data_IF_086799385551
#
_entry.id   IF_086799385551
#
_cell.length_a   1.000
_cell.length_b   1.000
_cell.length_c   1.000
_cell.angle_alpha   90.00
_cell.angle_beta   90.00
_cell.angle_gamma   90.00
#
_symmetry.space_group_name_H-M   'P 1'
#
loop_
_entity.id
_entity.type
_entity.pdbx_description
1 polymer ?
#
# COMPACT_ATOMS: atom_id res chain seq x y z
N UNK A 1 -18.87 -22.43 3.80
CA UNK A 1 -18.48 -21.79 3.41
C UNK A 1 -17.61 -21.22 3.16
N UNK A 2 -17.41 -21.14 2.93
CA UNK A 2 -16.59 -21.31 2.59
C UNK A 2 -15.41 -20.70 2.87
N UNK A 3 -14.50 -20.46 3.07
CA UNK A 3 -13.49 -19.36 3.46
C UNK A 3 -13.87 -17.69 3.27
N UNK A 4 -15.48 -17.76 4.07
CA UNK A 4 -15.91 -16.76 3.66
C UNK A 4 -15.76 -16.21 4.75
N UNK A 5 -15.21 -14.82 4.75
CA UNK A 5 -14.98 -13.86 5.96
C UNK A 5 -16.35 -13.54 6.73
N UNK A 6 -16.25 -13.69 8.15
CA UNK A 6 -17.52 -12.88 8.75
C UNK A 6 -17.07 -11.27 8.35
N UNK A 7 -18.42 -10.60 8.93
CA UNK A 7 -18.01 -8.89 8.25
C UNK A 7 -16.97 -8.67 9.29
N UNK A 8 -17.29 -8.66 10.75
CA UNK A 8 -15.94 -8.11 11.61
C UNK A 8 -14.69 -8.31 11.35
N UNK A 9 -14.15 -10.01 10.77
CA UNK A 9 -13.12 -10.55 10.03
C UNK A 9 -12.50 -9.56 9.07
N UNK A 10 -13.29 -9.59 8.10
CA UNK A 10 -13.40 -8.65 7.00
C UNK A 10 -12.92 -7.49 7.39
N UNK A 11 -13.89 -6.86 8.43
CA UNK A 11 -13.53 -5.29 8.34
C UNK A 11 -11.70 -5.28 8.85
N UNK A 12 -11.51 -6.15 9.71
CA UNK A 12 -10.20 -6.04 10.41
C UNK A 12 -9.08 -6.58 9.48
N UNK A 13 -9.30 -7.39 8.73
CA UNK A 13 -7.90 -7.37 7.59
C UNK A 13 -8.03 -6.25 6.90
N UNK A 14 -9.34 -5.28 6.05
CA UNK A 14 -8.46 -4.21 5.77
C UNK A 14 -8.15 -3.35 5.91
N UNK A 15 -8.20 -3.44 7.69
CA UNK A 15 -7.70 -2.38 8.02
C UNK A 15 -6.38 -2.69 8.02
N UNK A 16 -6.25 -3.72 8.50
CA UNK A 16 -4.90 -3.99 8.59
C UNK A 16 -4.01 -3.57 7.27
N UNK A 17 -4.54 -4.53 6.57
CA UNK A 17 -3.97 -4.25 5.23
C UNK A 17 -3.77 -3.03 4.67
N UNK A 18 -4.78 -1.92 4.98
CA UNK A 18 -4.57 -0.33 4.75
C UNK A 18 -3.46 0.41 5.61
N UNK A 19 -3.33 -0.19 6.79
CA UNK A 19 -2.24 0.15 7.53
C UNK A 19 -0.65 -0.42 7.30
N UNK A 20 -0.96 -1.51 6.53
CA UNK A 20 0.55 -2.02 6.37
C UNK A 20 0.90 -1.08 4.87
N UNK A 21 -0.07 -0.82 3.85
CA UNK A 21 -0.32 0.03 2.74
C UNK A 21 0.52 1.03 2.88
N UNK A 22 -0.01 1.86 4.14
CA UNK A 22 0.13 3.44 4.55
C UNK A 22 1.69 3.61 4.78
N UNK A 23 2.47 2.08 5.38
CA UNK A 23 3.32 2.56 5.95
C UNK A 23 4.01 2.84 4.95
N UNK A 24 3.99 2.65 3.67
CA UNK A 24 5.11 2.80 2.46
C UNK A 24 5.02 4.92 2.09
N UNK A 25 3.90 5.09 2.06
CA UNK A 25 4.28 6.92 2.35
C UNK A 25 5.08 6.99 3.61
N UNK A 26 5.08 6.94 4.34
CA UNK A 26 5.85 7.01 6.22
C UNK A 26 7.51 6.52 5.62
N UNK A 27 7.94 5.68 5.06
CA UNK A 27 8.97 4.75 4.37
C UNK A 27 9.52 5.92 3.95
N UNK A 28 8.69 6.24 2.85
CA UNK A 28 9.07 7.45 1.58
C UNK A 28 9.95 8.71 2.32
N UNK A 29 8.91 9.33 3.40
CA UNK A 29 9.41 10.13 3.98
C UNK A 29 10.69 10.08 4.68
N UNK A 30 10.68 9.30 5.75
CA UNK A 30 11.83 8.70 6.08
C UNK A 30 13.10 8.89 5.50
N UNK A 31 13.18 8.17 4.38
CA UNK A 31 13.96 8.26 3.19
C UNK A 31 14.49 9.93 3.02
N UNK A 32 13.94 10.72 2.43
CA UNK A 32 13.45 12.31 2.31
C UNK A 32 14.55 12.90 3.52
N UNK A 33 13.50 12.98 4.15
CA UNK A 33 14.09 13.23 5.99
C UNK A 33 15.96 13.22 6.07
N UNK A 34 15.73 11.40 6.01
CA UNK A 34 17.00 10.81 6.29
C UNK A 34 18.35 11.22 5.14
N UNK A 35 18.12 11.66 4.24
CA UNK A 35 19.07 12.49 3.20
C UNK A 35 19.06 13.73 3.76
N UNK A 36 17.98 14.36 3.62
CA UNK A 36 18.41 16.20 4.14
C UNK A 36 18.99 15.90 5.26
N UNK A 37 19.28 15.11 6.38
CA UNK A 37 19.71 15.37 7.35
C UNK A 37 21.43 14.86 7.31
N UNK A 38 21.68 14.01 6.51
CA UNK A 38 23.05 13.23 5.68
C UNK A 38 23.68 14.22 5.12
N UNK A 39 23.01 15.18 4.70
CA UNK A 39 23.64 16.60 3.96
C UNK A 39 24.53 17.35 4.58
N UNK A 40 23.55 17.30 6.24
CA UNK A 40 23.86 18.53 7.20
C UNK A 40 24.95 18.03 8.26
N UNK A 41 24.49 16.56 8.54
CA UNK A 41 25.25 15.96 9.46
C UNK A 41 25.64 15.07 8.65
N UNK A 42 27.22 14.55 8.55
CA UNK A 42 27.69 13.48 7.91
C UNK A 42 27.80 12.57 8.69
N UNK A 43 27.63 12.51 9.84
CA UNK A 43 28.05 11.36 10.60
C UNK A 43 26.89 11.04 11.22
N UNK A 44 25.74 11.54 11.26
CA UNK A 44 24.54 10.95 11.99
C UNK A 44 23.67 10.12 10.91
N UNK A 45 23.85 8.62 11.22
CA UNK A 45 23.38 7.72 10.94
C UNK A 45 22.14 6.42 11.96
N UNK A 46 20.92 7.06 12.09
CA UNK A 46 20.35 6.33 12.63
C UNK A 46 19.32 5.29 12.44
N UNK A 47 19.10 5.48 10.95
CA UNK A 47 18.38 5.12 9.85
C UNK A 47 19.37 4.81 8.83
N UNK A 48 18.65 2.98 8.70
CA UNK A 48 19.18 2.20 7.95
C UNK A 48 18.27 2.57 6.39
N UNK A 49 19.30 3.17 5.61
CA UNK A 49 18.08 3.33 4.26
C UNK A 49 18.01 1.86 3.41
N UNK A 50 18.99 1.42 3.63
CA UNK A 50 19.09 -0.13 2.39
C UNK A 50 17.65 -1.08 3.25
N UNK A 51 17.73 -0.99 4.89
CA UNK A 51 16.74 -2.03 5.16
C UNK A 51 15.68 -1.15 4.56
N UNK A 52 14.80 0.44 4.99
CA UNK A 52 13.87 0.80 4.17
C UNK A 52 13.64 1.03 2.93
N UNK A 53 14.82 0.67 2.02
CA UNK A 53 14.09 0.95 0.57
C UNK A 53 13.68 -0.47 0.14
N UNK A 54 14.34 -2.10 1.38
CA UNK A 54 14.17 -3.18 0.82
C UNK A 54 12.57 -3.96 0.98
N UNK A 55 12.06 -2.61 2.40
CA UNK A 55 10.82 -3.30 3.02
C UNK A 55 9.85 -2.08 1.88
N UNK A 56 10.30 -0.88 1.40
CA UNK A 56 9.22 -0.31 -0.02
C UNK A 56 8.97 -1.46 -0.92
N UNK A 57 10.50 -2.02 -1.55
CA UNK A 57 10.43 -2.67 -2.75
C UNK A 57 9.47 -4.00 -2.42
N UNK A 58 9.83 -4.33 -0.99
CA UNK A 58 8.81 -5.76 -1.00
C UNK A 58 7.27 -5.42 -0.96
N UNK A 59 6.96 -4.49 -0.29
CA UNK A 59 5.42 -3.88 -0.24
C UNK A 59 4.94 -3.40 -1.66
N UNK A 60 5.78 -2.83 -2.56
CA UNK A 60 5.65 -2.40 -4.39
C UNK A 60 5.40 -4.27 -4.95
N UNK A 61 6.58 -4.77 -4.57
CA UNK A 61 6.23 -6.75 -5.18
C UNK A 61 5.02 -7.27 -4.61
N UNK A 62 4.14 -6.68 -3.50
CA UNK A 62 3.22 -7.79 -2.67
C UNK A 62 2.04 -6.49 -3.72
N UNK A 63 2.24 -5.72 -3.61
CA UNK A 63 0.80 -4.84 -4.58
C UNK A 63 1.07 -5.48 -6.23
N UNK A 64 1.82 -5.53 -6.86
CA UNK A 64 2.12 -6.08 -8.08
C UNK A 64 1.78 -7.32 -8.31
N UNK A 65 1.82 -8.17 -7.31
CA UNK A 65 1.89 -9.43 -7.32
C UNK A 65 0.12 -10.15 -7.25
N UNK A 66 -0.84 -9.22 -7.48
CA UNK A 66 -2.20 -8.90 -6.80
C UNK A 66 -2.61 -9.65 -8.72
N UNK A 67 -3.26 -10.98 -8.38
CA UNK A 67 -4.32 -11.13 -10.06
C UNK A 67 -5.06 -10.37 -10.45
N UNK A 68 -5.64 -9.80 -10.27
CA UNK A 68 -6.53 -8.94 -10.37
C UNK A 68 -6.21 -6.95 -10.95
N UNK A 69 -5.97 -7.07 -12.06
CA UNK A 69 -5.50 -6.12 -12.96
C UNK A 69 -6.20 -4.53 -12.24
N UNK A 70 -7.15 -4.66 -11.88
CA UNK A 70 -7.98 -3.51 -11.50
C UNK A 70 -7.96 -2.53 -9.65
N UNK A 71 -7.51 -4.27 -9.07
CA UNK A 71 -7.10 -4.01 -7.74
C UNK A 71 -5.69 -3.81 -8.13
N UNK A 72 -4.76 -4.27 -8.31
CA UNK A 72 -3.25 -4.03 -8.56
C UNK A 72 -3.12 -2.58 -8.99
N UNK A 73 -3.66 -2.30 -9.82
CA UNK A 73 -3.86 -0.66 -10.41
C UNK A 73 -4.35 0.11 -9.09
N UNK A 74 -5.49 -0.20 -8.75
CA UNK A 74 -5.98 0.38 -7.13
C UNK A 74 -5.43 1.01 -6.19
N UNK A 75 -4.37 -0.31 -5.66
CA UNK A 75 -3.51 0.06 -4.76
C UNK A 75 -2.37 0.62 -5.20
N UNK A 76 -1.70 0.21 -6.52
CA UNK A 76 -0.38 1.02 -6.56
C UNK A 76 -0.61 2.26 -6.67
N UNK A 77 -1.36 3.11 -7.78
CA UNK A 77 -1.75 4.37 -7.63
C UNK A 77 -2.11 5.20 -6.46
N UNK A 78 -3.01 4.27 -5.50
CA UNK A 78 -3.70 5.08 -4.19
C UNK A 78 -2.65 5.27 -3.49
N UNK A 79 -1.81 3.84 -2.95
CA UNK A 79 -0.91 3.61 -2.03
C UNK A 79 0.79 4.09 -2.64
N UNK A 80 0.88 3.54 -3.53
CA UNK A 80 2.52 3.95 -4.01
C UNK A 80 2.83 5.48 -4.56
N UNK A 81 1.83 5.82 -5.65
CA UNK A 81 1.82 7.13 -6.21
C UNK A 81 1.54 8.01 -5.35
N UNK A 82 0.27 7.81 -4.67
CA UNK A 82 -0.51 9.05 -3.80
C UNK A 82 -1.97 9.44 -4.37
N UNK A 83 -2.21 8.68 -5.45
CA UNK A 83 -3.45 9.80 -6.21
C UNK A 83 -4.62 9.80 -5.22
N UNK A 84 -5.09 10.68 -5.75
CA UNK A 84 -6.85 10.26 -4.62
C UNK A 84 -7.51 8.98 -5.31
N UNK A 85 -8.42 8.79 -4.83
CA UNK A 85 -9.31 7.83 -5.28
C UNK A 85 -10.64 8.11 -6.41
N UNK A 86 -10.58 9.39 -6.32
CA UNK A 86 -11.27 10.21 -7.76
C UNK A 86 -10.38 9.91 -8.63
N UNK A 87 -9.12 9.91 -8.67
CA UNK A 87 -7.74 9.66 -9.76
C UNK A 87 -7.92 8.85 -10.21
N UNK A 88 -7.65 7.63 -9.04
CA UNK A 88 -7.52 6.56 -9.36
C UNK A 88 -8.87 5.82 -10.43
N UNK A 89 -10.11 6.11 -9.36
CA UNK A 89 -11.69 5.94 -10.59
C UNK A 89 -11.45 6.44 -12.04
N UNK A 90 -10.88 7.49 -12.44
CA UNK A 90 -10.95 8.18 -13.46
C UNK A 90 -9.51 6.81 -14.13
N UNK A 91 -8.76 6.73 -13.88
CA UNK A 91 -7.35 5.88 -14.38
C UNK A 91 -8.02 4.38 -14.68
N UNK A 92 -8.72 3.84 -13.95
CA UNK A 92 -8.94 2.49 -13.95
C UNK A 92 -10.54 2.19 -14.77
N UNK A 93 -11.21 3.64 -14.98
CA UNK A 93 -12.68 3.54 -15.71
C UNK A 93 -13.98 3.03 -14.81
N UNK A 94 -13.69 3.38 -13.69
CA UNK A 94 -15.02 3.13 -12.44
C UNK A 94 -15.73 3.88 -11.87
N UNK A 95 -16.82 4.23 -11.90
CA UNK A 95 -17.78 5.00 -11.18
C UNK A 95 -16.57 5.58 -9.47
N UNK A 96 -17.06 6.57 -8.91
CA UNK A 96 -16.55 6.80 -7.51
C UNK A 96 -17.39 5.74 -6.64
N UNK A 97 -18.58 5.59 -6.31
CA UNK A 97 -18.75 4.26 -5.87
C UNK A 97 -18.10 2.98 -6.36
N UNK A 98 -17.86 2.65 -7.37
CA UNK A 98 -17.27 1.64 -7.73
C UNK A 98 -15.94 1.34 -7.04
N UNK A 99 -15.10 2.43 -7.07
CA UNK A 99 -13.79 2.85 -6.58
C UNK A 99 -13.40 2.39 -5.26
N UNK A 100 -14.66 2.71 -4.66
CA UNK A 100 -14.71 2.03 -2.95
C UNK A 100 -14.74 0.95 -2.69
N UNK A 101 -15.65 0.29 -3.45
CA UNK A 101 -16.34 -1.62 -3.40
C UNK A 101 -14.75 -2.15 -4.08
N UNK A 102 -14.21 -1.60 -4.87
CA UNK A 102 -12.75 -2.25 -5.61
C UNK A 102 -11.75 -1.56 -4.55
N UNK A 103 -12.00 -0.67 -3.42
CA UNK A 103 -10.77 -0.54 -2.73
C UNK A 103 -11.00 -1.58 -1.69
N UNK A 104 -12.30 -2.35 -0.80
CA UNK A 104 -12.46 -3.04 -0.20
C UNK A 104 -11.95 -4.45 -0.28
N UNK A 105 -12.35 -5.01 -1.87
CA UNK A 105 -12.11 -5.56 -2.60
C UNK A 105 -10.60 -6.33 -2.70
N UNK A 106 -9.84 -5.30 -2.84
CA UNK A 106 -8.39 -4.72 -2.74
C UNK A 106 -7.44 -5.08 -1.74
N UNK A 107 -7.92 -4.60 -0.91
CA UNK A 107 -7.41 -4.41 0.58
C UNK A 107 -7.75 -6.33 0.78
N UNK A 108 -8.71 -7.05 0.69
CA UNK A 108 -8.46 -8.01 1.08
C UNK A 108 -8.05 -9.37 0.26
N UNK A 109 -7.56 -8.91 -1.11
CA UNK A 109 -7.00 -9.61 -1.51
C UNK A 109 -5.58 -9.66 -1.08
N UNK A 110 -5.26 -8.30 -1.02
CA UNK A 110 -3.58 -8.11 -0.60
C UNK A 110 -3.20 -8.43 0.85
N UNK A 111 -4.14 -8.45 2.05
CA UNK A 111 -4.12 -9.06 3.01
C UNK A 111 -4.37 -10.52 3.11
N UNK A 112 -4.70 -11.14 2.02
CA UNK A 112 -4.46 -12.78 1.71
C UNK A 112 -2.95 -13.23 0.94
N UNK A 113 -2.38 -12.21 0.27
CA UNK A 113 -1.30 -12.16 0.10
C UNK A 113 -0.17 -11.87 1.47
N UNK A 114 -0.51 -10.54 2.19
CA UNK A 114 0.38 -11.37 3.18
C UNK A 114 0.05 -12.00 4.21
N UNK A 115 -0.65 -12.49 4.48
CA UNK A 115 -0.82 -13.95 5.00
C UNK A 115 -0.17 -15.10 4.72
N UNK A 116 0.26 -15.13 3.39
CA UNK A 116 0.96 -16.22 2.72
C UNK A 116 2.38 -16.76 3.04
#
# INVERSE_FOLDING_TARGET
MEGSFTTEVSKLARVEADRYLRSYRRMNSLLRSSRTFYRLEADASCLDEAAIQAQMYSLRALVLSLDDVQCRALLYNYYIKGYTLEKCAEIIGVSERGVYRLKNRALLDFWTLMKK
#
